data_IF_659339921136
#
_entry.id   IF_659339921136
#
_cell.length_a   1.000
_cell.length_b   1.000
_cell.length_c   1.000
_cell.angle_alpha   90.00
_cell.angle_beta   90.00
_cell.angle_gamma   90.00
#
_symmetry.space_group_name_H-M   'P 1'
#
loop_
_entity.id
_entity.type
_entity.pdbx_description
1 polymer ?
#
# COMPACT_ATOMS: atom_id res chain seq x y z
N UNK A 1 13.51 -3.96 -10.11
CA UNK A 1 13.30 -3.13 -9.04
C UNK A 1 12.76 -3.86 -7.71
N UNK A 2 12.06 -3.51 -6.56
CA UNK A 2 11.65 -4.18 -5.78
C UNK A 2 10.12 -2.71 -5.21
N UNK A 3 9.09 -3.43 -5.40
CA UNK A 3 7.96 -2.79 -5.38
C UNK A 3 7.89 -2.46 -3.08
N UNK A 4 7.42 -1.63 -2.93
CA UNK A 4 6.37 -1.66 -1.64
C UNK A 4 4.86 -1.17 -1.67
N UNK A 5 4.00 -2.30 -1.11
CA UNK A 5 2.88 -2.27 -0.95
C UNK A 5 2.44 -1.76 0.40
N UNK A 6 1.83 -0.44 0.56
CA UNK A 6 1.71 0.18 2.15
C UNK A 6 -0.16 0.26 1.90
N UNK A 7 -0.81 -0.46 2.79
CA UNK A 7 -2.05 -0.30 3.08
C UNK A 7 -2.51 -1.68 4.23
N UNK A 8 -3.86 -1.63 4.27
CA UNK A 8 -4.04 -2.74 5.67
C UNK A 8 -4.31 -4.23 4.74
N UNK A 9 -3.87 -5.15 5.25
CA UNK A 9 -3.42 -6.39 4.75
C UNK A 9 -5.16 -7.02 4.59
N UNK A 10 -5.89 -6.52 4.92
CA UNK A 10 -7.37 -7.29 5.15
C UNK A 10 -8.33 -6.31 3.67
N UNK A 11 -7.79 -5.01 3.37
CA UNK A 11 -8.30 -4.40 2.30
C UNK A 11 -8.29 -5.22 0.78
N UNK A 12 -10.20 -5.12 0.61
CA UNK A 12 -9.82 -5.63 -0.92
C UNK A 12 -9.40 -4.58 -2.06
N UNK A 13 -9.01 -3.46 -1.71
CA UNK A 13 -7.97 -3.41 -2.75
C UNK A 13 -6.61 -3.65 -2.62
N UNK A 14 -5.89 -3.66 -1.37
CA UNK A 14 -4.83 -3.93 -1.19
C UNK A 14 -4.36 -5.70 -1.21
N UNK A 15 -5.47 -6.47 -1.55
CA UNK A 15 -5.81 -7.71 -1.83
C UNK A 15 -5.51 -7.82 -3.59
N UNK A 16 -6.35 -6.83 -3.90
CA UNK A 16 -6.39 -7.05 -5.54
C UNK A 16 -4.59 -6.46 -6.65
N UNK A 17 -4.13 -5.43 -5.56
CA UNK A 17 -2.36 -5.04 -5.61
C UNK A 17 -1.63 -6.54 -5.66
N UNK A 18 -1.74 -7.21 -4.88
CA UNK A 18 -1.17 -8.34 -4.57
C UNK A 18 -1.56 -9.03 -5.39
N UNK A 19 -2.75 -9.94 -6.00
CA UNK A 19 -2.90 -10.50 -6.80
C UNK A 19 -1.88 -10.31 -7.95
N UNK A 20 -2.65 -8.67 -8.50
CA UNK A 20 -1.53 -8.17 -9.69
C UNK A 20 -0.20 -9.06 -9.88
N UNK A 21 0.20 -8.23 -8.86
CA UNK A 21 1.95 -8.36 -8.62
C UNK A 21 2.38 -9.95 -8.68
N UNK A 22 1.96 -10.52 -7.71
CA UNK A 22 1.77 -11.99 -8.20
C UNK A 22 1.43 -12.67 -9.48
N UNK A 23 0.51 -11.95 -10.33
CA UNK A 23 0.44 -12.61 -11.87
C UNK A 23 1.07 -12.05 -12.70
N UNK A 24 2.09 -11.20 -12.18
CA UNK A 24 3.04 -10.45 -13.06
C UNK A 24 4.36 -10.86 -12.73
N UNK A 25 4.34 -12.06 -11.76
CA UNK A 25 5.76 -11.94 -11.33
C UNK A 25 6.71 -11.02 -10.83
N UNK A 26 5.66 -9.87 -10.35
CA UNK A 26 6.87 -8.61 -9.87
C UNK A 26 7.06 -8.69 -8.08
N UNK A 27 8.47 -9.02 -7.81
CA UNK A 27 8.66 -8.85 -6.15
C UNK A 27 8.14 -7.29 -5.91
N UNK A 28 8.03 -7.74 -4.69
CA UNK A 28 7.06 -6.46 -3.96
C UNK A 28 7.59 -7.12 -2.35
N UNK A 29 7.16 -6.12 -1.34
CA UNK A 29 7.46 -5.80 -0.20
C UNK A 29 6.15 -5.27 0.37
N UNK A 30 5.52 -5.88 1.41
CA UNK A 30 4.46 -4.84 1.93
C UNK A 30 4.83 -4.18 3.73
N UNK A 31 4.10 -3.03 4.00
CA UNK A 31 4.09 -2.28 4.47
C UNK A 31 2.61 -2.08 5.13
N UNK A 32 2.57 -2.87 6.24
CA UNK A 32 1.11 -2.58 6.54
C UNK A 32 0.80 -1.37 7.21
N UNK A 33 0.24 -0.35 6.89
CA UNK A 33 -0.56 0.79 7.29
C UNK A 33 -2.31 0.61 7.54
N UNK A 34 -3.14 1.13 8.49
CA UNK A 34 -3.90 1.11 8.98
C UNK A 34 -4.67 2.35 8.11
N UNK A 35 -5.55 2.66 7.87
CA UNK A 35 -6.24 3.97 7.75
C UNK A 35 -6.74 5.24 8.85
N UNK A 36 -6.99 4.09 9.99
CA UNK A 36 -7.34 4.88 11.69
C UNK A 36 -6.03 4.90 12.31
N UNK A 37 -5.33 4.46 11.97
CA UNK A 37 -3.94 4.65 12.50
C UNK A 37 -3.08 5.11 11.78
N UNK A 38 -2.37 6.41 10.98
CA UNK A 38 -1.41 6.93 10.25
C UNK A 38 -0.57 6.64 10.74
N UNK A 39 0.94 5.80 10.73
CA UNK A 39 1.87 6.79 10.69
C UNK A 39 2.46 8.08 10.92
N UNK A 40 3.47 8.42 12.12
CA UNK A 40 3.93 9.77 11.59
C UNK A 40 4.44 9.85 10.41
N UNK A 41 4.73 11.19 9.79
CA UNK A 41 5.23 11.76 8.36
C UNK A 41 4.58 11.00 6.83
N UNK A 42 3.18 10.15 7.58
CA UNK A 42 2.77 9.20 6.15
C UNK A 42 1.99 10.37 5.31
N UNK A 43 1.97 11.57 5.61
CA UNK A 43 1.20 12.82 4.49
C UNK A 43 2.20 13.07 3.59
N UNK A 44 4.04 12.91 3.84
CA UNK A 44 5.12 13.24 3.16
C UNK A 44 5.34 11.87 1.82
N UNK A 45 4.69 11.29 2.01
CA UNK A 45 4.54 10.04 1.40
C UNK A 45 3.59 9.61 0.58
N UNK A 46 2.17 10.62 0.70
CA UNK A 46 0.82 9.87 0.40
C UNK A 46 0.11 11.82 0.88
N UNK A 47 0.45 12.28 -0.14
CA UNK A 47 -0.08 14.10 0.16
C UNK A 47 -1.93 13.96 0.18
N UNK A 48 -2.16 14.89 1.24
CA UNK A 48 -3.41 15.34 1.60
C UNK A 48 -4.24 15.60 0.32
N UNK A 49 -5.71 15.29 -0.17
CA UNK A 49 -6.38 15.13 0.98
C UNK A 49 -7.16 13.68 1.17
N UNK A 50 -6.95 13.12 0.90
CA UNK A 50 -7.69 11.59 0.53
C UNK A 50 -6.75 10.55 1.52
N UNK A 51 -5.39 10.55 1.51
CA UNK A 51 -4.96 9.00 2.48
C UNK A 51 -5.18 8.00 2.00
N UNK A 52 -5.43 7.69 0.48
CA UNK A 52 -6.00 6.22 -0.01
C UNK A 52 -4.63 5.52 0.17
N UNK A 53 -5.29 4.19 1.02
CA UNK A 53 -4.83 2.85 0.88
C UNK A 53 -5.52 2.00 -0.36
N UNK A 54 -4.69 1.31 -0.89
CA UNK A 54 -3.19 0.86 -0.98
C UNK A 54 -2.58 1.78 -2.09
N UNK A 55 -0.94 2.16 -1.60
CA UNK A 55 -0.45 3.02 -2.71
C UNK A 55 0.93 2.01 -2.76
N UNK A 56 1.70 1.92 -3.83
CA UNK A 56 2.66 1.67 -4.34
C UNK A 56 4.23 2.25 -4.63
N UNK A 57 5.22 2.08 -3.65
CA UNK A 57 6.56 3.07 -4.22
C UNK A 57 7.30 1.85 -4.66
#
# INVERSE_FOLDING_TARGET
MSYTVIGAPLSPFVRKVHLVMQLKALAYDMAPVSPFALPEGYEKINPRPLHRLPFCQ
#
